data_IF_880406633310
#
_entry.id   IF_880406633310
#
_cell.length_a   1.000
_cell.length_b   1.000
_cell.length_c   1.000
_cell.angle_alpha   90.00
_cell.angle_beta   90.00
_cell.angle_gamma   90.00
#
_symmetry.space_group_name_H-M   'P 1'
#
loop_
_entity.id
_entity.type
_entity.pdbx_description
1 polymer ?
#
# COMPACT_ATOMS: atom_id res chain seq x y z
N UNK A 1 8.10 -47.36 59.41
CA UNK A 1 7.36 -48.24 60.33
C UNK A 1 6.14 -47.53 60.50
N UNK A 2 4.60 -48.09 60.55
CA UNK A 2 4.17 -49.03 61.03
C UNK A 2 3.20 -48.14 62.24
N UNK A 3 2.23 -48.33 62.15
CA UNK A 3 0.97 -49.18 60.86
C UNK A 3 -0.54 -48.39 61.89
N UNK A 4 -1.43 -48.70 61.33
CA UNK A 4 -2.68 -49.37 61.84
C UNK A 4 -3.72 -48.69 62.62
N UNK A 5 -5.15 -48.55 62.48
CA UNK A 5 -6.02 -49.95 61.57
C UNK A 5 -7.13 -49.67 62.24
N UNK A 6 -8.32 -49.76 61.38
CA UNK A 6 -9.68 -50.42 62.16
C UNK A 6 -10.55 -49.40 61.94
N UNK A 7 -11.86 -49.83 61.08
CA UNK A 7 -12.84 -50.74 60.81
C UNK A 7 -14.08 -50.80 62.23
N UNK A 8 -14.91 -50.38 61.75
CA UNK A 8 -16.53 -50.75 62.31
C UNK A 8 -17.59 -50.93 61.70
N UNK A 9 -18.41 -52.07 61.41
CA UNK A 9 -19.12 -52.81 60.24
C UNK A 9 -20.66 -52.65 60.47
N UNK A 10 -21.54 -53.50 59.54
CA UNK A 10 -22.66 -53.72 59.44
C UNK A 10 -24.06 -52.68 59.66
N UNK A 11 -24.88 -53.12 58.68
CA UNK A 11 -25.85 -53.54 58.08
C UNK A 11 -27.11 -53.40 57.74
N UNK A 12 -27.60 -53.10 57.15
CA UNK A 12 -28.46 -53.85 56.16
C UNK A 12 -29.60 -53.57 55.54
N UNK A 13 -29.40 -54.83 54.49
CA UNK A 13 -30.41 -54.83 53.43
C UNK A 13 -30.89 -56.28 53.58
N UNK A 14 -32.35 -56.26 53.19
CA UNK A 14 -32.87 -56.42 51.70
C UNK A 14 -34.00 -56.23 51.23
N UNK A 15 -34.33 -56.68 49.54
CA UNK A 15 -35.43 -57.11 49.10
C UNK A 15 -35.68 -56.71 47.16
N UNK A 16 -34.67 -57.89 46.74
CA UNK A 16 -35.74 -58.21 45.23
C UNK A 16 -36.87 -57.64 44.56
N UNK A 17 -36.75 -57.25 43.07
CA UNK A 17 -36.35 -57.86 42.08
C UNK A 17 -38.35 -58.18 41.34
N UNK A 18 -38.36 -57.43 40.36
CA UNK A 18 -37.53 -57.62 38.26
C UNK A 18 -37.81 -57.38 37.62
N UNK A 19 -37.23 -56.77 36.20
CA UNK A 19 -37.20 -57.30 34.75
C UNK A 19 -37.72 -56.16 33.92
N UNK A 20 -37.66 -55.54 32.56
CA UNK A 20 -36.41 -55.87 32.12
C UNK A 20 -36.59 -54.72 30.90
N UNK A 21 -35.55 -54.32 29.87
CA UNK A 21 -34.68 -54.80 28.60
C UNK A 21 -33.83 -53.04 28.59
N UNK A 22 -33.08 -53.48 27.78
CA UNK A 22 -32.46 -52.47 26.44
C UNK A 22 -31.33 -51.54 26.76
N UNK A 23 -30.19 -52.33 26.77
CA UNK A 23 -28.98 -51.81 26.03
C UNK A 23 -28.94 -50.52 25.74
N UNK A 24 -27.41 -50.24 26.48
CA UNK A 24 -26.04 -49.54 25.83
C UNK A 24 -25.67 -48.69 25.26
N UNK A 25 -25.54 -47.51 26.17
CA UNK A 25 -24.29 -46.12 25.05
C UNK A 25 -22.83 -46.58 25.89
N UNK A 26 -21.96 -46.33 25.54
CA UNK A 26 -20.15 -46.64 26.07
C UNK A 26 -20.52 -44.64 25.15
N UNK A 27 -19.94 -43.79 26.08
CA UNK A 27 -19.51 -42.30 25.34
C UNK A 27 -18.01 -42.39 25.48
N UNK A 28 -16.93 -42.55 24.63
CA UNK A 28 -16.24 -41.78 23.36
C UNK A 28 -15.41 -41.32 24.56
N UNK A 29 -13.81 -41.43 23.87
CA UNK A 29 -12.64 -40.29 23.79
C UNK A 29 -12.15 -39.69 22.10
N UNK A 30 -11.68 -38.86 22.21
CA UNK A 30 -10.60 -38.55 21.38
C UNK A 30 -11.39 -37.11 20.53
N UNK A 31 -10.23 -36.19 19.96
CA UNK A 31 -10.09 -35.05 19.07
C UNK A 31 -11.39 -34.36 18.75
N UNK A 32 -11.25 -33.25 18.67
CA UNK A 32 -11.88 -32.41 17.50
C UNK A 32 -10.77 -30.92 17.53
N UNK A 33 -10.54 -30.97 16.20
CA UNK A 33 -10.42 -29.38 15.84
C UNK A 33 -11.11 -28.77 15.42
N UNK A 34 -11.16 -27.38 15.78
CA UNK A 34 -12.54 -26.56 15.02
C UNK A 34 -11.92 -26.22 14.00
N UNK A 35 -12.86 -25.73 13.09
CA UNK A 35 -13.41 -25.96 12.11
C UNK A 35 -14.48 -24.25 12.09
N UNK A 36 -13.38 -23.52 11.27
CA UNK A 36 -13.40 -21.95 10.98
C UNK A 36 -14.55 -22.63 9.75
N UNK A 37 -16.12 -21.71 9.78
CA UNK A 37 -17.16 -22.04 9.05
C UNK A 37 -17.23 -20.81 8.28
N UNK A 38 -16.85 -20.91 7.25
CA UNK A 38 -16.94 -20.06 5.47
C UNK A 38 -18.59 -20.01 5.94
N UNK A 39 -18.67 -18.31 6.05
CA UNK A 39 -19.79 -17.98 5.65
C UNK A 39 -20.24 -18.10 4.40
N UNK A 40 -21.60 -18.56 3.78
CA UNK A 40 -22.03 -18.91 2.29
C UNK A 40 -22.16 -17.57 1.79
N UNK A 41 -21.63 -17.33 0.58
CA UNK A 41 -21.85 -16.17 -0.18
C UNK A 41 -23.15 -15.90 -1.23
N UNK A 42 -23.57 -15.02 -0.73
CA UNK A 42 -24.75 -14.57 -1.50
C UNK A 42 -24.27 -14.66 -3.50
N UNK A 43 -25.35 -14.90 -3.67
CA UNK A 43 -25.87 -15.02 -5.48
C UNK A 43 -25.75 -13.73 -5.98
N UNK A 44 -24.76 -12.50 -6.42
CA UNK A 44 -25.09 -11.67 -7.19
C UNK A 44 -24.61 -11.91 -8.92
N UNK A 45 -25.26 -11.66 -9.55
CA UNK A 45 -24.72 -11.41 -11.04
C UNK A 45 -24.21 -10.14 -10.87
N UNK A 46 -22.59 -9.73 -11.32
CA UNK A 46 -21.94 -8.94 -12.00
C UNK A 46 -20.53 -9.19 -11.79
N UNK A 47 -19.87 -9.33 -12.71
CA UNK A 47 -18.51 -9.53 -12.59
C UNK A 47 -17.53 -9.94 -11.71
N UNK A 48 -16.74 -10.93 -11.55
CA UNK A 48 -15.81 -11.07 -10.34
C UNK A 48 -14.97 -10.09 -10.52
N UNK A 49 -14.06 -9.12 -9.58
CA UNK A 49 -12.90 -8.48 -9.98
C UNK A 49 -11.56 -9.89 -9.94
N UNK A 50 -10.71 -9.38 -10.82
CA UNK A 50 -9.83 -10.13 -10.89
C UNK A 50 -8.70 -9.98 -10.49
N UNK A 51 -8.37 -10.93 -9.44
CA UNK A 51 -7.57 -11.32 -9.01
C UNK A 51 -6.23 -12.02 -9.62
N UNK A 52 -5.42 -12.26 -10.15
CA UNK A 52 -4.40 -12.91 -10.63
C UNK A 52 -3.67 -13.88 -9.32
N UNK A 53 -4.64 -14.67 -9.33
CA UNK A 53 -3.89 -16.03 -8.68
C UNK A 53 -2.79 -16.63 -9.39
N UNK A 54 -1.82 -16.38 -8.78
CA UNK A 54 -0.70 -17.10 -9.99
C UNK A 54 -0.54 -17.95 -9.05
N UNK A 55 -0.81 -19.08 -10.02
CA UNK A 55 -0.55 -20.89 -10.46
C UNK A 55 0.97 -20.96 -10.07
N UNK A 56 1.44 -21.92 -9.78
CA UNK A 56 2.83 -22.37 -9.28
C UNK A 56 3.00 -22.95 -10.49
N UNK A 57 4.61 -22.60 -11.34
CA UNK A 57 5.57 -23.47 -11.65
C UNK A 57 6.51 -22.63 -12.12
N UNK A 58 7.96 -22.92 -12.34
CA UNK A 58 8.98 -22.55 -11.97
C UNK A 58 9.70 -21.88 -13.26
N UNK A 59 10.25 -20.27 -12.81
CA UNK A 59 11.17 -19.42 -13.23
C UNK A 59 10.91 -18.21 -12.53
N UNK A 60 11.09 -18.54 -11.31
CA UNK A 60 11.49 -17.11 -10.18
C UNK A 60 12.47 -16.28 -10.58
N UNK A 61 12.39 -15.00 -10.76
CA UNK A 61 13.52 -14.21 -10.93
C UNK A 61 14.17 -14.29 -9.20
N UNK A 62 15.33 -14.03 -9.15
CA UNK A 62 16.42 -14.58 -7.72
C UNK A 62 15.73 -13.37 -6.56
N UNK A 63 15.15 -12.26 -7.08
CA UNK A 63 14.77 -11.35 -6.04
C UNK A 63 13.29 -11.60 -5.28
N UNK A 64 12.56 -12.34 -6.43
CA UNK A 64 11.08 -12.39 -5.15
C UNK A 64 11.22 -14.23 -4.92
N UNK A 65 12.29 -14.58 -4.52
CA UNK A 65 12.65 -16.21 -3.81
C UNK A 65 13.00 -15.65 -2.67
N UNK A 66 11.50 -16.27 -1.73
CA UNK A 66 12.20 -16.30 0.03
C UNK A 66 13.82 -16.74 0.49
N UNK A 67 14.47 -15.87 0.78
CA UNK A 67 15.70 -16.54 0.75
C UNK A 67 15.49 -17.71 2.03
N UNK A 68 16.39 -18.91 1.54
CA UNK A 68 15.66 -20.02 2.36
C UNK A 68 16.84 -19.75 4.16
N UNK A 69 17.28 -18.70 4.06
CA UNK A 69 17.45 -18.06 5.34
C UNK A 69 16.14 -17.42 6.19
N UNK A 70 15.09 -17.31 5.75
CA UNK A 70 14.32 -16.74 6.57
C UNK A 70 13.50 -17.02 7.94
N UNK A 71 13.87 -18.49 7.81
CA UNK A 71 13.43 -19.55 8.75
C UNK A 71 13.92 -19.44 10.06
N UNK A 72 14.66 -19.29 10.40
CA UNK A 72 15.47 -19.59 11.61
C UNK A 72 16.12 -18.83 12.70
N UNK A 73 15.91 -17.46 12.43
CA UNK A 73 15.83 -16.31 13.30
C UNK A 73 14.12 -15.15 13.69
N UNK A 74 13.32 -15.52 13.68
CA UNK A 74 12.23 -15.08 14.21
C UNK A 74 12.08 -15.38 15.76
N UNK A 75 13.15 -14.28 16.68
CA UNK A 75 13.28 -14.30 17.57
C UNK A 75 11.85 -13.76 17.80
N UNK A 76 11.41 -14.36 18.77
CA UNK A 76 9.79 -14.71 19.02
C UNK A 76 9.47 -13.63 20.21
N UNK A 77 10.60 -12.59 20.56
CA UNK A 77 10.00 -11.39 21.44
C UNK A 77 10.26 -10.13 21.28
N UNK A 78 10.85 -9.59 20.01
CA UNK A 78 10.34 -7.85 20.23
C UNK A 78 9.20 -7.53 19.77
N UNK A 79 8.68 -7.42 20.66
CA UNK A 79 7.20 -7.14 21.30
C UNK A 79 7.09 -5.66 20.92
N UNK A 80 8.05 -5.06 20.78
CA UNK A 80 7.82 -3.17 21.05
C UNK A 80 7.28 -2.58 19.36
N UNK A 81 8.04 -3.53 18.13
CA UNK A 81 6.72 -2.86 17.03
C UNK A 81 5.87 -2.23 17.05
N UNK A 82 5.63 -1.69 16.74
CA UNK A 82 3.35 -1.81 16.65
C UNK A 82 3.18 -0.91 15.62
N UNK A 83 2.72 -1.58 14.66
CA UNK A 83 1.97 -0.62 13.09
C UNK A 83 0.17 -0.54 13.61
N UNK A 84 -0.20 1.49 13.34
CA UNK A 84 -1.60 1.18 13.09
C UNK A 84 -1.71 1.59 12.32
N UNK A 85 -2.94 1.59 11.98
CA UNK A 85 -3.40 2.54 10.91
C UNK A 85 -4.36 3.80 11.55
N UNK A 86 -4.21 4.84 10.14
CA UNK A 86 -5.44 5.69 10.36
C UNK A 86 -6.63 5.36 9.59
N UNK A 87 -7.52 6.03 9.04
CA UNK A 87 -8.63 5.65 8.12
C UNK A 87 -8.42 6.07 6.82
N UNK A 88 -7.58 6.62 6.24
CA UNK A 88 -7.55 6.91 4.99
C UNK A 88 -6.73 5.49 3.90
N UNK A 89 -6.12 4.58 4.32
CA UNK A 89 -6.11 3.42 4.19
C UNK A 89 -6.18 2.17 5.04
N UNK A 90 -6.93 1.51 5.40
CA UNK A 90 -6.88 0.93 6.29
C UNK A 90 -6.71 -0.73 5.83
N UNK A 91 -7.16 -0.69 4.48
CA UNK A 91 -6.68 -1.78 3.44
C UNK A 91 -5.11 -2.34 3.38
N UNK A 92 -4.32 -0.92 2.43
CA UNK A 92 -3.19 -1.42 2.80
C UNK A 92 -2.13 -1.45 4.49
N UNK A 93 -3.03 -0.75 4.92
CA UNK A 93 -1.87 -0.89 6.39
C UNK A 93 -2.29 -2.44 7.12
N UNK A 94 -3.36 -2.92 6.60
CA UNK A 94 -3.27 -4.58 7.17
C UNK A 94 -3.07 -5.61 6.29
N UNK A 95 -2.46 -5.16 4.71
CA UNK A 95 -1.66 -5.82 3.73
C UNK A 95 -0.18 -5.67 3.93
N UNK A 96 0.38 -4.53 4.96
CA UNK A 96 1.20 -4.43 5.38
C UNK A 96 1.88 -5.27 6.36
N UNK A 97 0.96 -5.09 7.16
CA UNK A 97 0.99 -5.92 8.76
C UNK A 97 0.90 -7.21 8.87
N UNK A 98 -0.04 -8.08 7.83
CA UNK A 98 0.26 -9.34 7.01
C UNK A 98 1.01 -9.68 6.64
N UNK A 99 2.28 -8.98 5.88
CA UNK A 99 3.25 -9.42 5.29
C UNK A 99 4.31 -9.60 6.52
N UNK A 100 3.85 -8.81 7.68
CA UNK A 100 5.14 -9.13 8.51
C UNK A 100 5.46 -9.56 9.40
N UNK A 101 3.84 -10.79 9.42
CA UNK A 101 3.17 -11.62 10.22
C UNK A 101 2.68 -11.18 11.59
N UNK A 102 2.41 -9.70 11.99
CA UNK A 102 1.83 -8.65 12.60
C UNK A 102 0.01 -8.28 12.62
N UNK A 103 -0.49 -8.07 13.73
CA UNK A 103 -1.57 -7.60 13.65
C UNK A 103 -1.90 -6.53 13.93
N UNK A 104 -2.25 -5.60 13.31
CA UNK A 104 -3.12 -3.86 13.57
C UNK A 104 -3.05 -3.90 15.00
N UNK A 105 -2.08 -2.66 15.50
CA UNK A 105 -2.47 -2.10 16.85
C UNK A 105 -3.70 -1.59 16.83
N UNK A 106 -4.82 -1.69 18.23
CA UNK A 106 -6.05 -1.57 18.40
C UNK A 106 -5.82 0.49 18.47
N UNK A 107 -6.78 1.00 17.72
CA UNK A 107 -6.92 2.36 17.82
C UNK A 107 -8.47 3.02 17.70
N UNK A 108 -9.04 3.92 17.95
CA UNK A 108 -10.14 4.34 18.33
C UNK A 108 -10.03 5.17 17.53
N UNK A 109 -10.79 5.99 16.58
CA UNK A 109 -10.06 6.45 15.48
C UNK A 109 -12.46 7.30 15.53
N UNK A 110 -12.14 8.39 15.86
CA UNK A 110 -14.08 9.05 15.23
C UNK A 110 -13.84 10.29 15.50
N UNK A 111 -14.99 10.73 14.95
CA UNK A 111 -15.68 12.21 14.54
C UNK A 111 -16.30 12.66 15.37
N UNK A 112 -16.67 14.15 16.48
CA UNK A 112 -17.30 14.53 16.99
C UNK A 112 -18.24 14.78 16.00
N UNK A 113 -19.38 15.83 16.94
CA UNK A 113 -20.79 16.03 15.81
C UNK A 113 -20.07 17.05 14.89
N UNK A 114 -19.04 18.03 15.11
CA UNK A 114 -18.69 19.56 14.82
C UNK A 114 -17.68 19.05 14.11
N UNK A 115 -17.22 17.35 13.75
CA UNK A 115 -16.33 17.47 12.80
C UNK A 115 -14.99 16.77 13.37
N UNK A 116 -14.41 17.27 14.58
CA UNK A 116 -13.33 17.56 15.17
C UNK A 116 -12.58 16.26 15.49
N UNK A 117 -11.79 15.48 14.85
CA UNK A 117 -10.61 14.13 15.16
C UNK A 117 -10.82 13.85 16.71
N UNK A 118 -10.81 12.59 16.88
CA UNK A 118 -10.73 12.10 18.39
C UNK A 118 -9.62 10.76 17.82
N UNK A 119 -8.60 10.86 18.72
CA UNK A 119 -7.85 9.31 18.84
C UNK A 119 -7.27 8.95 20.00
N UNK A 120 -7.72 7.26 20.39
CA UNK A 120 -7.50 6.99 21.39
C UNK A 120 -6.53 5.32 21.11
N UNK A 121 -5.42 5.14 21.74
CA UNK A 121 -4.60 4.08 21.61
C UNK A 121 -5.25 3.18 22.55
N UNK A 122 -5.60 1.78 22.10
CA UNK A 122 -6.44 0.93 22.93
C UNK A 122 -5.44 0.19 23.76
N UNK A 123 -4.31 0.01 23.37
CA UNK A 123 -3.18 -0.35 24.11
C UNK A 123 -2.05 0.33 24.22
N UNK A 124 -1.44 -0.21 25.39
CA UNK A 124 0.01 0.58 25.57
C UNK A 124 0.96 0.54 24.38
N UNK A 125 1.08 1.78 24.24
CA UNK A 125 2.77 2.07 23.09
C UNK A 125 4.04 2.43 24.32
N UNK A 126 4.62 2.21 25.15
CA UNK A 126 5.37 2.83 26.15
C UNK A 126 6.68 2.35 25.59
N UNK A 127 7.41 3.08 25.10
CA UNK A 127 8.72 1.99 25.03
C UNK A 127 9.12 1.62 23.58
N UNK A 128 7.72 1.31 22.43
CA UNK A 128 7.56 0.87 21.27
C UNK A 128 8.23 1.82 20.51
N UNK A 129 8.17 1.03 18.86
CA UNK A 129 9.17 1.52 17.65
C UNK A 129 7.32 1.47 17.24
N UNK A 130 6.72 3.25 17.18
CA UNK A 130 5.54 2.69 16.27
C UNK A 130 5.36 2.87 14.90
N UNK A 131 5.04 2.78 13.91
CA UNK A 131 4.75 3.22 12.72
C UNK A 131 3.43 3.33 12.24
N UNK A 132 2.80 4.58 11.58
CA UNK A 132 1.72 4.99 11.63
C UNK A 132 1.54 5.26 10.40
N UNK A 133 0.80 4.33 9.67
CA UNK A 133 0.24 4.35 8.22
C UNK A 133 -0.96 5.24 7.88
N UNK A 134 -0.39 6.23 7.37
CA UNK A 134 -1.99 7.30 6.94
C UNK A 134 -1.09 7.99 5.53
N UNK A 135 -1.86 7.70 4.11
CA UNK A 135 -1.69 8.64 3.07
C UNK A 135 -2.55 9.69 3.57
N UNK A 136 -2.04 10.79 2.73
CA UNK A 136 -2.42 12.38 2.58
C UNK A 136 -3.52 12.76 1.84
N UNK A 137 -4.76 12.07 1.42
CA UNK A 137 -4.92 11.49 0.21
C UNK A 137 -6.31 12.76 0.41
N UNK A 138 -6.82 12.85 -0.27
CA UNK A 138 -8.48 13.25 -0.30
C UNK A 138 -9.40 12.49 0.34
N UNK A 139 -10.08 13.03 1.52
CA UNK A 139 -9.92 14.40 1.77
C UNK A 139 -8.55 15.01 2.36
N UNK A 140 -7.57 15.70 1.86
CA UNK A 140 -6.20 16.06 2.53
C UNK A 140 -5.64 16.32 3.58
N UNK A 141 -7.06 17.47 4.39
CA UNK A 141 -6.38 18.66 5.46
C UNK A 141 -7.25 17.11 6.50
N UNK A 142 -8.11 16.29 6.21
CA UNK A 142 -8.76 15.52 7.58
C UNK A 142 -7.61 14.50 7.82
N UNK A 143 -7.63 13.94 6.38
CA UNK A 143 -6.07 13.02 6.48
C UNK A 143 -5.15 13.00 7.10
N UNK A 144 -4.56 14.73 6.96
CA UNK A 144 -3.16 15.33 7.27
C UNK A 144 -3.46 15.50 8.87
N UNK A 145 -4.63 15.93 9.05
CA UNK A 145 -4.94 16.45 11.01
C UNK A 145 -5.09 14.78 11.64
N UNK A 146 -5.87 13.79 11.33
CA UNK A 146 -5.81 12.72 11.78
C UNK A 146 -4.13 12.00 12.01
N UNK A 147 -3.67 11.87 10.71
CA UNK A 147 -2.22 11.79 11.34
C UNK A 147 -1.33 12.25 12.29
N UNK A 148 -1.33 13.97 12.22
CA UNK A 148 -0.86 14.83 13.45
C UNK A 148 -1.35 14.67 14.79
N UNK A 149 -2.86 14.22 14.99
CA UNK A 149 -3.49 13.66 15.88
C UNK A 149 -2.89 11.98 16.40
N UNK A 150 -2.64 11.22 15.81
CA UNK A 150 -2.22 10.10 16.10
C UNK A 150 -1.02 10.14 16.57
N UNK A 151 0.22 11.12 15.75
CA UNK A 151 1.12 11.20 16.24
C UNK A 151 1.42 11.83 17.56
N UNK A 152 0.82 12.44 17.95
CA UNK A 152 0.84 13.52 19.05
C UNK A 152 0.24 12.50 20.38
N UNK A 153 -0.90 11.70 20.09
CA UNK A 153 -1.04 10.54 21.28
C UNK A 153 0.25 9.75 20.76
N UNK A 154 0.46 9.02 20.23
CA UNK A 154 1.68 8.03 20.46
C UNK A 154 2.88 8.96 21.02
N UNK A 155 3.15 10.09 20.97
CA UNK A 155 3.83 10.69 21.54
C UNK A 155 3.89 11.01 23.31
N UNK A 156 2.28 11.42 23.60
CA UNK A 156 2.11 11.79 25.07
C UNK A 156 1.43 10.49 25.73
N UNK A 157 1.61 9.00 24.96
CA UNK A 157 1.53 7.77 25.54
C UNK A 157 3.10 7.07 25.64
N UNK A 158 4.08 8.23 25.70
CA UNK A 158 5.67 7.82 25.66
C UNK A 158 5.79 6.63 24.61
N UNK A 159 5.27 6.60 23.48
CA UNK A 159 6.11 5.85 22.16
C UNK A 159 7.86 6.32 22.20
N UNK A 160 8.87 5.20 22.02
CA UNK A 160 9.74 5.71 21.96
C UNK A 160 10.55 6.21 20.98
N UNK A 161 10.18 5.49 19.56
CA UNK A 161 10.15 6.13 17.97
C UNK A 161 8.90 6.33 17.42
N UNK A 162 8.37 7.06 16.67
CA UNK A 162 7.09 7.24 15.99
C UNK A 162 7.51 7.51 14.45
N UNK A 163 7.39 6.52 13.72
CA UNK A 163 7.63 6.80 12.29
C UNK A 163 5.91 7.07 11.36
N UNK A 164 6.52 8.39 10.79
CA UNK A 164 4.99 8.38 10.17
C UNK A 164 5.28 7.48 8.54
N UNK A 165 4.25 6.64 8.19
CA UNK A 165 4.20 5.63 6.95
C UNK A 165 3.46 6.34 6.03
N UNK A 166 3.70 7.21 5.17
CA UNK A 166 3.31 8.10 4.14
C UNK A 166 3.21 7.73 2.67
N UNK A 167 2.14 6.56 2.24
CA UNK A 167 2.36 5.90 1.45
C UNK A 167 2.00 6.88 -0.23
N UNK A 168 1.11 7.89 0.67
CA UNK A 168 0.88 9.12 -0.60
C UNK A 168 0.99 10.55 0.01
N UNK A 169 2.27 11.18 -0.19
CA UNK A 169 2.23 12.73 0.43
C UNK A 169 1.81 13.84 0.11
N UNK A 170 0.42 13.56 0.02
CA UNK A 170 -0.40 14.98 -0.25
C UNK A 170 0.04 16.59 -0.05
N UNK A 171 0.52 17.50 -0.97
CA UNK A 171 0.79 18.54 -0.79
C UNK A 171 1.83 18.70 -1.07
N UNK A 172 2.31 17.36 -1.48
CA UNK A 172 3.94 17.41 -2.82
C UNK A 172 4.31 18.29 -4.32
N UNK A 173 2.92 18.52 -4.69
CA UNK A 173 3.04 19.35 -5.67
C UNK A 173 3.64 21.09 -5.83
N UNK A 174 3.17 21.55 -4.42
CA UNK A 174 3.59 22.58 -4.32
C UNK A 174 5.04 22.65 -3.31
N UNK A 175 5.82 22.33 -4.32
CA UNK A 175 6.85 21.86 -3.28
C UNK A 175 7.88 23.29 -3.29
N UNK A 176 7.63 24.43 -4.77
CA UNK A 176 8.50 25.13 -4.96
C UNK A 176 7.41 26.65 -5.50
N UNK A 177 7.86 27.79 -4.99
CA UNK A 177 7.68 29.06 -5.07
C UNK A 177 7.65 29.10 -6.74
N UNK A 178 6.53 29.02 -7.90
CA UNK A 178 6.59 29.20 -8.97
C UNK A 178 6.07 30.94 -9.41
N UNK A 179 5.86 31.47 -8.60
CA UNK A 179 5.19 33.08 -8.72
C UNK A 179 5.32 33.71 -7.31
N UNK A 180 5.34 35.28 -7.43
CA UNK A 180 5.66 35.60 -5.94
C UNK A 180 4.47 35.99 -4.96
N UNK A 181 4.62 35.03 -3.52
CA UNK A 181 3.81 35.12 -2.95
C UNK A 181 3.16 33.30 -2.46
N UNK A 182 3.14 32.51 -3.27
CA UNK A 182 2.78 31.23 -2.84
C UNK A 182 3.72 30.49 -1.62
N UNK A 183 2.73 29.94 -1.14
CA UNK A 183 2.78 29.26 -0.03
C UNK A 183 4.06 28.09 -0.55
N UNK A 184 4.88 27.60 0.20
CA UNK A 184 5.56 26.41 -0.19
C UNK A 184 5.08 25.08 0.78
N UNK A 185 3.58 24.79 0.42
CA UNK A 185 2.71 23.55 1.29
C UNK A 185 3.42 22.49 1.85
N UNK A 186 3.78 22.24 1.01
CA UNK A 186 4.83 20.80 0.99
C UNK A 186 5.85 20.78 2.56
N UNK A 187 6.59 21.72 2.23
CA UNK A 187 7.94 22.21 3.38
C UNK A 187 6.92 22.37 4.82
N UNK A 188 5.42 22.93 4.34
CA UNK A 188 4.70 23.63 6.32
C UNK A 188 4.22 22.12 6.30
N UNK A 189 3.46 20.88 5.99
CA UNK A 189 3.32 19.94 5.66
C UNK A 189 4.30 19.04 6.40
N UNK A 190 5.75 19.35 6.35
CA UNK A 190 6.58 18.70 6.72
C UNK A 190 7.03 19.26 7.94
N UNK A 191 7.05 20.32 8.41
CA UNK A 191 7.36 20.87 9.62
C UNK A 191 6.43 20.56 10.73
N UNK A 192 4.69 20.45 9.91
CA UNK A 192 3.99 19.91 11.03
C UNK A 192 3.90 18.42 11.79
N UNK A 193 4.40 17.99 10.50
CA UNK A 193 4.31 15.56 10.74
C UNK A 193 5.44 16.31 11.94
N UNK A 194 6.56 17.21 11.83
CA UNK A 194 7.88 16.70 12.46
C UNK A 194 7.28 17.57 13.99
N UNK A 195 6.50 18.88 14.06
CA UNK A 195 6.71 19.43 15.58
C UNK A 195 5.43 18.17 15.85
N UNK A 196 4.64 18.07 15.13
CA UNK A 196 3.98 16.28 16.23
C UNK A 196 4.61 15.73 17.05
N UNK A 197 5.59 15.63 16.37
CA UNK A 197 6.86 14.84 17.43
C UNK A 197 7.04 13.34 16.40
N UNK A 198 7.04 13.56 14.93
CA UNK A 198 7.53 11.98 14.08
C UNK A 198 9.24 12.51 14.19
N UNK A 199 9.81 11.27 14.61
CA UNK A 199 10.50 10.67 14.63
C UNK A 199 11.60 10.74 13.50
N UNK A 200 10.30 10.12 12.53
CA UNK A 200 11.15 9.43 10.93
C UNK A 200 9.83 9.71 10.09
N UNK A 201 10.00 9.49 8.36
CA UNK A 201 8.98 9.49 7.78
C UNK A 201 9.71 8.75 6.75
N UNK A 202 8.53 7.77 6.42
CA UNK A 202 8.64 6.84 5.07
C UNK A 202 7.77 6.92 4.07
N UNK A 203 7.98 7.52 3.10
CA UNK A 203 6.94 7.97 2.23
C UNK A 203 7.31 7.37 0.54
N UNK A 204 6.27 6.82 0.10
CA UNK A 204 6.64 6.19 -1.45
C UNK A 204 6.39 7.54 -2.59
N UNK A 205 7.08 7.43 -3.51
CA UNK A 205 7.15 8.27 -4.47
C UNK A 205 6.79 9.81 -4.66
N UNK A 206 7.60 10.36 -3.96
CA UNK A 206 7.66 11.85 -3.68
C UNK A 206 7.77 12.64 -4.69
N UNK A 207 6.59 13.45 -5.30
CA UNK A 207 6.55 14.26 -6.51
C UNK A 207 8.18 14.68 -6.75
N UNK A 208 9.13 15.25 -5.92
CA UNK A 208 9.84 15.89 -6.05
C UNK A 208 10.75 15.15 -5.00
N UNK A 209 12.36 14.58 -5.10
CA UNK A 209 13.30 14.14 -4.39
C UNK A 209 13.62 15.05 -3.52
N UNK A 210 13.77 16.50 -3.84
CA UNK A 210 14.00 17.85 -3.04
C UNK A 210 13.20 17.80 -1.43
N UNK A 211 12.08 17.39 -1.69
CA UNK A 211 11.23 17.13 -0.68
C UNK A 211 11.41 16.50 0.61
N UNK A 212 12.72 15.58 0.35
CA UNK A 212 13.40 15.05 1.68
C UNK A 212 13.72 15.88 2.60
N UNK A 213 14.30 16.52 1.24
CA UNK A 213 14.97 18.08 2.64
C UNK A 213 14.10 19.11 2.92
N UNK A 214 13.05 19.19 2.88
CA UNK A 214 12.09 19.84 3.95
C UNK A 214 11.74 18.93 5.42
N UNK A 215 12.09 17.91 5.78
CA UNK A 215 12.35 17.07 7.16
C UNK A 215 13.46 17.77 7.77
N UNK A 216 13.83 17.75 8.99
CA UNK A 216 15.20 17.65 9.87
C UNK A 216 15.08 16.33 10.59
N UNK A 217 14.26 15.60 10.31
CA UNK A 217 14.40 14.62 10.44
C UNK A 217 14.34 12.99 9.39
N UNK A 218 15.10 11.99 9.82
CA UNK A 218 15.35 11.10 8.82
C UNK A 218 14.12 10.76 7.55
N UNK A 219 13.87 10.58 6.42
CA UNK A 219 13.32 10.37 5.73
C UNK A 219 13.75 9.32 4.33
N UNK A 220 13.12 7.95 4.80
CA UNK A 220 12.96 7.06 3.54
C UNK A 220 11.97 7.32 2.63
N UNK A 221 12.67 7.52 1.55
CA UNK A 221 11.84 7.59 -0.18
C UNK A 221 12.31 6.20 -0.15
N UNK A 222 10.77 5.67 -0.63
CA UNK A 222 10.36 4.50 -1.41
C UNK A 222 10.17 4.28 -2.87
N UNK A 223 10.90 4.13 -3.68
CA UNK A 223 10.31 4.01 -4.91
C UNK A 223 9.27 3.02 -5.36
N UNK A 224 7.90 3.38 -5.55
CA UNK A 224 7.22 2.11 -5.94
C UNK A 224 6.88 1.59 -7.43
N UNK A 225 8.28 1.85 -8.33
CA UNK A 225 8.49 1.44 -9.73
C UNK A 225 8.72 -0.04 -9.43
N UNK A 226 9.46 -0.60 -8.76
CA UNK A 226 9.87 -1.65 -8.71
C UNK A 226 8.15 -2.81 -9.03
N UNK A 227 7.17 -2.21 -8.66
CA UNK A 227 6.20 -3.38 -8.51
C UNK A 227 5.33 -3.29 -9.97
N UNK A 228 5.84 -1.84 -10.01
CA UNK A 228 4.89 -1.66 -11.93
C UNK A 228 6.01 -2.16 -12.71
N UNK A 229 7.32 -2.08 -12.50
CA UNK A 229 8.42 -2.91 -13.42
C UNK A 229 7.98 -4.60 -13.67
N UNK A 230 7.92 -5.19 -12.21
CA UNK A 230 7.83 -6.87 -12.48
C UNK A 230 6.63 -6.96 -12.96
N UNK A 231 5.69 -5.97 -12.34
CA UNK A 231 3.83 -6.63 -13.06
C UNK A 231 4.67 -6.37 -14.88
N UNK A 232 4.58 -5.78 -15.58
CA UNK A 232 5.27 -5.12 -16.99
C UNK A 232 5.83 -6.64 -17.47
N UNK A 233 6.91 -6.79 -16.76
CA UNK A 233 7.98 -7.78 -17.43
C UNK A 233 7.43 -9.15 -17.36
N UNK A 234 6.02 -9.43 -16.36
CA UNK A 234 5.19 -10.37 -16.91
C UNK A 234 4.57 -10.49 -17.96
N UNK A 235 4.02 -9.39 -18.25
CA UNK A 235 3.33 -9.40 -19.57
C UNK A 235 3.82 -9.95 -21.02
N UNK A 236 5.12 -10.52 -20.91
CA UNK A 236 6.03 -11.04 -22.27
C UNK A 236 5.65 -9.89 -23.76
N UNK A 237 5.57 -8.92 -23.61
CA UNK A 237 6.10 -7.74 -24.41
C UNK A 237 7.58 -7.65 -24.59
N UNK A 238 7.58 -7.87 -25.89
CA UNK A 238 9.15 -8.03 -26.64
C UNK A 238 9.34 -7.05 -26.56
N UNK A 239 10.69 -6.85 -25.27
CA UNK A 239 12.01 -5.53 -25.31
C UNK A 239 11.65 -4.92 -26.56
N UNK A 240 12.20 -4.98 -27.30
CA UNK A 240 12.01 -4.24 -28.75
C UNK A 240 11.26 -3.82 -29.29
N UNK A 241 10.09 -4.00 -29.09
CA UNK A 241 8.59 -3.07 -29.26
C UNK A 241 8.15 -1.98 -28.36
N UNK A 242 8.99 -2.03 -27.13
CA UNK A 242 8.75 -1.36 -26.20
C UNK A 242 9.22 0.29 -26.27
N UNK A 243 8.25 1.36 -25.98
CA UNK A 243 8.98 2.70 -25.92
C UNK A 243 8.59 3.36 -24.62
N UNK A 244 9.18 3.95 -23.82
CA UNK A 244 8.59 4.25 -22.39
C UNK A 244 8.68 6.20 -22.48
N UNK A 245 7.47 6.50 -22.55
CA UNK A 245 7.25 7.75 -22.29
C UNK A 245 7.05 8.73 -20.95
N UNK A 246 6.95 9.62 -21.33
CA UNK A 246 7.48 10.66 -20.07
C UNK A 246 6.14 11.27 -20.90
N UNK A 247 5.40 12.02 -19.80
CA UNK A 247 4.05 12.61 -19.91
C UNK A 247 4.07 14.03 -20.58
N UNK A 248 5.14 14.64 -19.84
CA UNK A 248 5.47 16.22 -20.16
C UNK A 248 7.75 15.92 -19.50
N UNK A 249 7.89 17.13 -19.68
CA UNK A 249 8.55 17.43 -19.18
C UNK A 249 9.53 17.07 -18.02
N UNK A 250 8.49 17.23 -16.92
CA UNK A 250 9.43 17.67 -15.68
C UNK A 250 9.11 15.49 -14.95
N UNK A 251 8.85 15.18 -16.03
CA UNK A 251 8.76 13.04 -15.51
C UNK A 251 9.81 12.72 -16.24
N UNK A 252 10.74 13.20 -16.82
CA UNK A 252 11.67 12.96 -18.16
C UNK A 252 12.55 11.67 -17.60
N UNK A 253 13.21 12.30 -15.84
CA UNK A 253 14.32 11.63 -15.13
C UNK A 253 12.97 10.72 -14.61
N UNK A 254 12.44 10.24 -14.15
CA UNK A 254 11.57 9.38 -14.11
C UNK A 254 11.51 8.27 -14.88
N UNK A 255 10.84 8.58 -16.04
CA UNK A 255 10.78 8.07 -17.46
C UNK A 255 11.92 7.24 -17.61
N UNK A 256 13.12 7.73 -18.11
CA UNK A 256 14.73 7.42 -17.93
C UNK A 256 14.82 6.16 -17.16
N UNK A 257 14.78 6.70 -15.67
CA UNK A 257 15.24 5.24 -14.96
C UNK A 257 14.16 4.41 -14.91
N UNK A 258 13.31 4.47 -15.42
CA UNK A 258 12.27 3.59 -15.50
C UNK A 258 12.43 2.57 -17.02
N UNK A 259 13.13 3.49 -18.12
CA UNK A 259 13.28 3.05 -19.48
C UNK A 259 14.69 1.85 -19.39
N UNK A 260 15.17 2.48 -18.42
CA UNK A 260 16.83 1.69 -17.96
C UNK A 260 16.74 0.52 -17.28
N UNK A 261 15.75 0.55 -16.69
CA UNK A 261 15.21 -1.06 -15.48
C UNK A 261 14.20 -1.85 -16.77
N UNK A 262 13.95 -1.17 -17.78
CA UNK A 262 12.92 -1.85 -18.46
C UNK A 262 14.15 -2.68 -20.39
N UNK A 263 14.94 -3.39 -19.80
CA UNK A 263 15.64 -3.57 -20.70
C UNK A 263 16.24 -2.32 -21.47
N UNK A 264 16.67 -1.06 -20.73
CA UNK A 264 16.79 -0.07 -21.51
C UNK A 264 16.27 0.65 -22.83
N UNK A 265 15.05 0.35 -22.74
CA UNK A 265 13.71 0.45 -23.69
C UNK A 265 13.73 2.13 -24.04
N UNK A 266 13.69 2.20 -25.24
CA UNK A 266 13.48 3.86 -26.04
C UNK A 266 13.02 4.82 -25.39
N UNK A 267 13.12 6.04 -25.24
CA UNK A 267 12.48 6.94 -24.57
C UNK A 267 11.75 7.76 -25.49
N UNK A 268 10.91 8.13 -25.40
CA UNK A 268 10.21 9.35 -26.00
C UNK A 268 9.26 10.76 -24.83
N UNK A 269 9.13 11.54 -25.25
CA UNK A 269 8.68 12.57 -24.68
C UNK A 269 7.70 13.46 -25.10
N UNK A 270 6.61 13.53 -24.24
CA UNK A 270 5.65 14.54 -24.80
C UNK A 270 5.82 16.19 -24.42
N UNK A 271 6.41 16.74 -25.63
CA UNK A 271 6.38 18.39 -25.25
C UNK A 271 5.37 19.05 -25.16
N UNK A 272 4.58 19.61 -23.88
CA UNK A 272 3.43 20.29 -23.87
C UNK A 272 3.64 21.70 -24.51
N UNK A 273 3.71 22.64 -25.05
CA UNK A 273 3.96 24.03 -25.26
C UNK A 273 2.67 24.79 -24.96
N UNK A 274 2.11 25.56 -23.77
CA UNK A 274 1.30 26.78 -23.68
C UNK A 274 2.04 28.04 -24.37
N UNK A 275 1.11 28.31 -25.12
CA UNK A 275 1.43 29.43 -26.23
C UNK A 275 0.37 30.66 -25.63
N UNK A 276 0.28 30.63 -24.68
CA UNK A 276 -0.85 31.75 -23.85
C UNK A 276 -1.80 31.39 -23.16
N UNK A 277 -2.81 31.71 -22.64
CA UNK A 277 -4.37 31.88 -21.96
C UNK A 277 -5.05 31.63 -23.25
N UNK A 278 -5.86 30.89 -23.63
CA UNK A 278 -6.92 30.69 -24.34
C UNK A 278 -6.33 30.58 -25.44
N UNK A 279 -5.13 29.89 -25.64
CA UNK A 279 -4.50 29.13 -27.07
C UNK A 279 -4.43 28.01 -27.42
N UNK A 280 -4.40 26.91 -28.23
CA UNK A 280 -4.98 25.50 -28.08
C UNK A 280 -3.55 25.14 -27.49
N UNK A 281 -3.73 23.79 -26.75
CA UNK A 281 -2.69 23.25 -26.19
C UNK A 281 -1.55 22.73 -27.59
N UNK A 282 -0.46 22.85 -28.11
CA UNK A 282 0.67 22.33 -29.09
C UNK A 282 1.09 20.88 -28.62
N UNK A 283 1.13 19.74 -28.81
CA UNK A 283 1.84 18.86 -28.04
C UNK A 283 2.42 18.08 -29.26
N UNK A 284 3.69 18.16 -29.01
CA UNK A 284 4.82 17.30 -30.14
C UNK A 284 5.52 16.54 -29.08
N UNK A 285 5.79 15.15 -29.86
CA UNK A 285 6.32 13.95 -29.56
C UNK A 285 7.50 14.24 -30.06
N UNK A 286 8.44 13.84 -28.89
CA UNK A 286 9.96 13.62 -29.38
C UNK A 286 10.97 12.07 -28.64
N UNK A 287 11.17 11.45 -30.06
CA UNK A 287 11.01 10.03 -29.84
C UNK A 287 9.92 9.52 -30.98
N UNK A 288 10.83 8.01 -31.40
CA UNK A 288 9.88 6.99 -32.39
C UNK A 288 9.20 6.14 -31.66
N UNK A 289 7.85 6.22 -32.05
CA UNK A 289 6.36 5.09 -31.58
C UNK A 289 6.36 4.53 -31.99
N UNK A 290 6.31 4.89 -33.22
CA UNK A 290 5.62 4.36 -34.47
C UNK A 290 5.39 2.51 -34.31
N UNK A 291 4.65 2.15 -34.50
CA UNK A 291 4.27 0.73 -34.20
C UNK A 291 4.84 -0.46 -33.01
N UNK A 292 4.99 0.47 -31.76
CA UNK A 292 5.69 -0.06 -30.52
C UNK A 292 4.38 0.05 -29.78
N UNK A 293 4.69 -0.43 -28.57
CA UNK A 293 3.93 -0.58 -27.57
C UNK A 293 4.55 0.86 -26.49
N UNK A 294 3.86 1.65 -26.29
CA UNK A 294 4.04 2.79 -25.71
C UNK A 294 3.60 2.60 -24.20
N UNK A 295 4.93 3.17 -22.96
CA UNK A 295 4.56 2.66 -21.41
C UNK A 295 4.61 4.31 -21.03
N UNK A 296 3.78 4.74 -20.76
CA UNK A 296 3.16 6.18 -19.67
C UNK A 296 3.38 6.30 -18.30
N UNK A 297 4.61 6.68 -17.93
CA UNK A 297 5.14 6.75 -16.88
C UNK A 297 4.80 8.13 -15.85
N UNK A 298 3.91 8.19 -15.04
CA UNK A 298 4.20 9.30 -14.15
C UNK A 298 4.41 8.64 -12.71
N UNK A 299 4.70 10.07 -11.89
CA UNK A 299 4.37 9.65 -10.00
C UNK A 299 2.83 9.57 -9.81
N UNK A 300 1.72 10.22 -10.31
CA UNK A 300 0.03 10.53 -10.12
C UNK A 300 -0.21 10.54 -11.32
N UNK A 301 -1.24 10.21 -10.78
CA UNK A 301 -2.56 10.57 -11.87
C UNK A 301 -3.96 11.35 -11.14
N UNK A 302 -3.30 12.42 -11.41
CA UNK A 302 -4.91 13.48 -11.00
C UNK A 302 -6.37 13.02 -11.39
N UNK A 303 -6.65 14.52 -12.55
CA UNK A 303 -7.58 14.68 -13.45
C UNK A 303 -7.20 13.45 -14.44
N UNK A 304 -6.21 13.26 -14.66
CA UNK A 304 -6.00 12.04 -15.96
C UNK A 304 -5.61 13.04 -17.37
N UNK A 305 -5.71 14.23 -17.39
CA UNK A 305 -6.05 15.57 -18.71
C UNK A 305 -4.74 15.23 -19.29
N UNK A 306 -3.46 15.20 -18.41
CA UNK A 306 -2.34 15.28 -19.42
C UNK A 306 -2.35 13.52 -20.42
N UNK A 307 -2.00 12.80 -19.44
CA UNK A 307 -1.90 11.26 -19.66
C UNK A 307 -2.82 10.80 -21.03
N UNK A 308 -3.92 11.16 -20.43
CA UNK A 308 -5.13 11.11 -22.22
C UNK A 308 -5.18 11.60 -23.52
N UNK A 309 -4.53 13.02 -23.21
CA UNK A 309 -3.79 13.67 -24.27
C UNK A 309 -2.69 13.35 -24.88
N UNK A 310 -2.03 13.00 -24.27
CA UNK A 310 -0.47 12.03 -24.59
C UNK A 310 -0.58 10.64 -25.27
N UNK A 311 -1.66 10.13 -24.59
CA UNK A 311 -1.92 8.34 -25.42
C UNK A 311 -2.70 9.17 -26.52
N UNK A 312 -3.56 9.82 -26.76
CA UNK A 312 -4.19 10.03 -28.14
C UNK A 312 -3.11 10.66 -29.10
N UNK A 313 -1.57 11.74 -28.39
CA UNK A 313 -0.96 11.71 -29.52
C UNK A 313 -0.27 10.56 -29.80
N UNK A 314 0.53 9.62 -28.81
CA UNK A 314 0.63 8.11 -29.21
C UNK A 314 0.07 7.33 -30.40
N UNK A 315 -1.08 7.74 -30.38
CA UNK A 315 -2.15 7.13 -31.52
C UNK A 315 -1.74 7.11 -32.87
N UNK A 316 -1.91 8.20 -32.36
CA UNK A 316 -1.55 9.71 -33.88
C UNK A 316 -0.57 9.37 -34.28
N UNK A 317 0.63 9.42 -34.10
CA UNK A 317 2.12 8.68 -34.46
C UNK A 317 2.17 7.98 -34.14
N UNK A 318 1.15 6.65 -34.17
CA UNK A 318 1.39 5.38 -34.99
C UNK A 318 1.97 4.60 -33.80
N UNK A 319 1.94 4.75 -32.42
CA UNK A 319 1.32 3.60 -31.44
C UNK A 319 0.75 2.63 -31.68
N UNK A 320 0.91 0.83 -30.97
CA UNK A 320 0.01 0.27 -31.75
C UNK A 320 -0.65 0.12 -30.25
N UNK A 321 -0.05 0.29 -28.91
CA UNK A 321 -0.69 0.34 -27.47
C UNK A 321 -0.17 1.30 -26.68
N UNK A 322 -1.13 1.07 -25.64
CA UNK A 322 -0.76 2.25 -24.90
C UNK A 322 -1.06 2.12 -23.55
N UNK A 323 -0.16 2.36 -23.05
CA UNK A 323 -0.41 1.90 -21.23
C UNK A 323 0.26 3.20 -20.15
N UNK A 324 -0.76 3.39 -19.29
CA UNK A 324 -0.44 3.98 -18.09
C UNK A 324 -0.17 3.53 -16.98
N UNK A 325 0.90 3.84 -16.60
CA UNK A 325 1.68 3.64 -14.93
C UNK A 325 1.82 4.91 -14.35
N UNK A 326 1.13 4.53 -12.55
CA UNK A 326 1.82 6.01 -12.13
C UNK A 326 1.61 5.10 -10.45
N UNK A 327 2.39 5.39 -9.51
CA UNK A 327 2.34 5.05 -8.08
C UNK A 327 1.13 5.28 -7.41
N UNK A 328 0.90 6.84 -7.70
CA UNK A 328 -0.61 7.40 -6.91
C UNK A 328 -1.98 7.55 -7.89
N UNK A 329 -2.67 6.95 -7.41
CA UNK A 329 -4.12 6.85 -8.20
C UNK A 329 -5.07 8.17 -7.30
N UNK A 330 -4.72 9.22 -8.00
CA UNK A 330 -5.11 10.56 -7.23
C UNK A 330 -6.57 10.81 -7.67
N UNK A 331 -6.70 10.51 -8.79
CA UNK A 331 -8.16 10.20 -9.59
C UNK A 331 -9.41 11.02 -9.13
N UNK A 332 -9.07 12.41 -9.52
CA UNK A 332 -10.65 13.50 -9.61
C UNK A 332 -10.84 13.90 -10.10
N UNK A 333 -12.18 14.25 -10.49
CA UNK A 333 -12.69 14.13 -11.60
C UNK A 333 -12.23 14.91 -12.73
N UNK A 334 -12.32 14.45 -14.03
CA UNK A 334 -12.77 13.49 -14.60
C UNK A 334 -11.74 12.65 -15.29
N UNK A 335 -11.24 12.02 -13.87
CA UNK A 335 -10.07 11.20 -14.68
C UNK A 335 -10.69 9.74 -14.93
N UNK A 336 -11.49 9.43 -14.43
CA UNK A 336 -11.94 7.94 -14.53
C UNK A 336 -12.63 7.90 -16.01
N UNK A 337 -13.69 8.62 -16.40
CA UNK A 337 -13.99 9.04 -17.83
C UNK A 337 -12.67 9.05 -18.87
N UNK A 338 -12.22 9.65 -18.47
CA UNK A 338 -10.80 9.82 -19.55
C UNK A 338 -9.81 8.76 -19.30
N UNK A 339 -9.47 7.80 -18.91
CA UNK A 339 -8.92 6.15 -17.93
C UNK A 339 -10.12 5.58 -18.95
N UNK A 340 -11.19 5.12 -18.65
CA UNK A 340 -11.77 4.68 -19.23
C UNK A 340 -12.63 4.43 -21.07
N UNK A 341 -11.78 5.71 -21.42
CA UNK A 341 -12.29 6.15 -23.12
C UNK A 341 -11.68 5.55 -24.25
N UNK A 342 -10.82 4.03 -23.49
CA UNK A 342 -10.78 2.76 -24.55
C UNK A 342 -8.73 3.72 -25.20
N UNK A 343 -8.57 4.50 -25.03
CA UNK A 343 -7.08 5.19 -25.43
C UNK A 343 -5.90 4.30 -24.57
N UNK A 344 -6.71 3.55 -23.95
CA UNK A 344 -5.71 2.98 -23.01
C UNK A 344 -5.94 1.27 -22.94
N UNK A 345 -4.84 0.37 -23.54
CA UNK A 345 -4.53 -1.20 -23.40
C UNK A 345 -4.63 -1.13 -21.42
N UNK A 346 -4.20 -0.69 -20.87
CA UNK A 346 -4.42 -1.05 -19.27
C UNK A 346 -3.29 0.42 -18.43
N UNK A 347 -4.29 0.75 -17.42
CA UNK A 347 -4.01 1.54 -16.27
C UNK A 347 -3.46 0.87 -15.19
N UNK A 348 -1.74 1.02 -15.19
CA UNK A 348 -1.74 0.19 -13.97
C UNK A 348 -1.11 1.36 -13.00
N UNK A 349 -1.69 0.94 -11.65
CA UNK A 349 -1.90 2.05 -10.20
C UNK A 349 -0.96 1.24 -9.15
N UNK A 350 -0.99 1.86 -8.19
CA UNK A 350 -0.35 1.38 -6.46
C UNK A 350 -1.80 1.52 -5.69
N UNK A 351 -1.73 1.02 -4.78
CA UNK A 351 -2.70 0.75 -3.90
C UNK A 351 -2.15 1.52 -2.65
N UNK A 352 -0.97 2.94 -2.91
CA UNK A 352 -0.58 3.98 -2.56
C UNK A 352 -1.61 5.24 -1.62
N UNK A 353 -3.19 5.12 -2.35
CA UNK A 353 -4.14 5.92 -2.05
C UNK A 353 -5.60 4.76 -2.56
N UNK A 354 -6.10 4.19 -1.85
CA UNK A 354 -7.28 3.96 -1.95
C UNK A 354 -8.35 4.24 -3.05
N UNK A 355 -8.38 3.32 -4.15
CA UNK A 355 -9.72 3.03 -4.90
C UNK A 355 -10.91 3.04 -4.70
N UNK A 356 -11.98 3.53 -4.46
CA UNK A 356 -12.81 3.37 -4.25
C UNK A 356 -13.90 2.60 -5.59
N UNK A 357 -14.77 1.61 -4.94
CA UNK A 357 -15.60 0.61 -6.00
C UNK A 357 -16.13 1.14 -6.80
N UNK A 358 -16.80 2.19 -6.99
CA UNK A 358 -16.97 2.75 -8.32
C UNK A 358 -16.24 3.64 -9.04
N UNK A 359 -14.99 3.85 -9.24
CA UNK A 359 -14.17 4.06 -9.65
C UNK A 359 -13.30 3.26 -10.33
N UNK A 360 -13.46 1.61 -10.21
CA UNK A 360 -12.94 0.27 -11.30
C UNK A 360 -13.29 0.70 -12.15
N UNK A 361 -12.87 0.16 -13.17
CA UNK A 361 -12.85 0.25 -15.08
C UNK A 361 -12.21 -1.02 -15.22
N UNK A 362 -12.38 -1.30 -16.42
CA UNK A 362 -11.97 -2.88 -16.84
C UNK A 362 -10.55 -2.79 -17.32
N UNK A 363 -9.97 -1.64 -17.80
CA UNK A 363 -8.63 -2.00 -17.62
C UNK A 363 -7.75 -1.19 -16.02
N UNK A 364 -7.94 -1.13 -15.55
CA UNK A 364 -7.81 -0.90 -14.68
C UNK A 364 -7.28 -1.98 -13.62
N UNK A 365 -5.61 -2.09 -13.42
CA UNK A 365 -4.55 -3.21 -12.03
C UNK A 365 -4.54 -1.81 -11.25
N UNK A 366 -4.37 -2.62 -10.48
CA UNK A 366 -4.20 -2.15 -9.18
C UNK A 366 -3.10 -2.87 -8.02
N UNK A 367 -2.06 -2.72 -8.45
CA UNK A 367 -0.87 -3.36 -7.63
C UNK A 367 -0.46 -3.11 -6.31
N UNK A 368 -0.16 -4.00 -5.47
CA UNK A 368 0.03 -3.50 -4.05
C UNK A 368 1.57 -3.29 -3.64
N UNK A 369 1.98 -2.63 -2.85
CA UNK A 369 2.75 -1.88 -2.12
C UNK A 369 3.25 -2.30 -0.74
N UNK A 370 2.67 -3.01 -0.11
CA UNK A 370 2.44 -3.66 1.16
C UNK A 370 3.66 -4.38 1.28
N UNK A 371 4.42 -5.03 0.72
CA UNK A 371 5.47 -6.20 0.73
C UNK A 371 7.09 -4.99 1.09
N UNK A 372 6.63 -3.90 -0.28
CA UNK A 372 7.85 -3.00 -0.63
C UNK A 372 7.43 -2.64 0.89
N UNK A 373 6.66 -1.58 1.45
CA UNK A 373 6.55 -0.94 2.43
C UNK A 373 6.96 -1.83 4.18
N UNK A 374 6.25 -3.10 4.06
CA UNK A 374 6.64 -4.06 5.09
C UNK A 374 7.91 -4.18 5.55
N UNK A 375 8.85 -4.81 4.07
CA UNK A 375 10.52 -4.56 4.30
C UNK A 375 11.20 -3.59 4.78
N UNK A 376 10.40 -2.72 3.62
CA UNK A 376 11.21 -1.42 4.48
C UNK A 376 10.93 -0.52 5.99
N UNK A 377 9.95 -1.18 6.79
CA UNK A 377 9.49 -1.09 7.99
C UNK A 377 10.35 -1.96 8.84
N UNK A 378 10.46 -3.23 8.35
CA UNK A 378 11.26 -4.09 9.21
C UNK A 378 12.95 -3.46 9.05
N UNK A 379 13.48 -3.41 8.14
CA UNK A 379 14.94 -3.07 7.70
C UNK A 379 15.09 -1.52 8.81
N UNK A 380 14.26 -0.86 8.97
CA UNK A 380 13.91 0.64 9.76
C UNK A 380 13.81 0.27 11.26
N UNK A 381 13.21 -0.99 11.36
CA UNK A 381 13.07 -1.09 12.90
C UNK A 381 14.49 -2.08 13.08
N UNK A 382 15.30 -2.78 12.31
CA UNK A 382 15.90 -3.83 12.56
C UNK A 382 17.61 -2.84 12.23
N UNK A 383 17.55 -1.90 12.27
CA UNK A 383 18.64 -0.78 12.28
C UNK A 383 19.43 -1.46 10.79
N UNK A 384 18.58 -1.99 9.84
CA UNK A 384 19.24 -2.43 8.52
C UNK A 384 19.02 -1.37 7.73
N UNK A 385 20.53 -1.59 5.96
CA UNK A 385 20.81 -0.99 5.27
C UNK A 385 19.26 -1.24 4.67
N UNK A 386 18.20 0.08 4.43
CA UNK A 386 16.89 0.54 3.65
C UNK A 386 17.95 0.35 2.19
N UNK A 387 18.79 0.87 2.10
CA UNK A 387 19.39 1.22 0.41
C UNK A 387 19.08 0.05 -0.57
N UNK A 388 19.68 -1.34 0.07
CA UNK A 388 19.77 -2.31 -0.59
C UNK A 388 18.41 -2.82 -1.12
N UNK A 389 16.94 -1.96 -0.74
CA UNK A 389 15.93 -2.70 -1.46
C UNK A 389 15.85 -2.45 -2.63
N UNK A 390 16.35 -1.22 -3.28
CA UNK A 390 16.37 -0.39 -4.18
C UNK A 390 17.05 -0.80 -5.56
N UNK A 391 18.05 -1.47 -5.12
CA UNK A 391 18.81 -1.75 -6.17
C UNK A 391 18.99 -2.74 -7.04
#
# INVERSE_FOLDING_TARGET
MASSSLLWLCSSNPLISPATLLKAHPRFPIRHRFRCSLVEPLMFENGKPHFPLLTSDPAFPTFLSPNSHFQNDINKHDTRLRIFSGTANPALAQEIACYMGLELGKIKIKRFADGEIYVQLQESVRGCDVFLVQPTCPPANENLMELLIMIDACRRASAKNITAVIPYFGYARADRKTQGRESIAAKLVANLITEAGANRVLACDLHSGQSMGYFDIPVDHVYGQPVILDYLASKTICSDDLVVVSPDVGGVARARAFAKKLSDAPLAIVDKRRHGHNVAEVMNLIGDVKGKVAVMVDDMIDTAGTIAKGAALLHQEGAREVYACSTHAVFSPPAIERLSSGLFQEVIITNTIPVSEQNYFPQLTVLSVANLLGETIWRVHDDCSVSSTFQ
#
